data_IF_942928076424
#
_entry.id   IF_942928076424
#
_cell.length_a   1.000
_cell.length_b   1.000
_cell.length_c   1.000
_cell.angle_alpha   90.00
_cell.angle_beta   90.00
_cell.angle_gamma   90.00
#
_symmetry.space_group_name_H-M   'P 1'
#
loop_
_entity.id
_entity.type
_entity.pdbx_description
1 polymer ?
#
# COMPACT_ATOMS: atom_id res chain seq x y z
N UNK A 1 13.96 -8.62 -12.96
CA UNK A 1 15.31 -8.18 -13.67
C UNK A 1 15.06 -8.20 -15.15
N UNK A 2 14.98 -6.71 -15.90
CA UNK A 2 14.67 -7.24 -16.99
C UNK A 2 13.19 -6.86 -17.30
N UNK A 3 12.97 -8.33 -18.64
CA UNK A 3 11.47 -8.65 -18.71
C UNK A 3 11.74 -10.35 -18.21
N UNK A 4 11.90 -10.57 -17.01
CA UNK A 4 11.61 -11.72 -16.57
C UNK A 4 11.12 -11.53 -15.43
N UNK A 5 10.27 -11.74 -15.09
CA UNK A 5 9.20 -12.38 -13.84
C UNK A 5 9.64 -13.25 -12.77
N UNK A 6 10.93 -12.75 -11.70
CA UNK A 6 11.25 -13.68 -10.94
C UNK A 6 10.17 -14.56 -9.93
N UNK A 7 9.36 -13.34 -9.53
CA UNK A 7 8.71 -13.80 -8.22
C UNK A 7 6.75 -13.61 -8.52
N UNK A 8 5.52 -14.19 -8.17
CA UNK A 8 4.43 -13.61 -8.75
C UNK A 8 3.68 -13.24 -7.42
N UNK A 9 4.27 -13.77 -6.45
CA UNK A 9 3.42 -13.91 -5.02
C UNK A 9 4.15 -13.04 -4.32
N UNK A 10 5.01 -11.94 -4.26
CA UNK A 10 5.83 -11.33 -3.49
C UNK A 10 4.75 -10.72 -2.30
N UNK A 11 4.42 -10.73 -1.43
CA UNK A 11 3.90 -9.79 -0.70
C UNK A 11 4.63 -8.27 -0.44
N UNK A 12 4.31 -7.26 -0.48
CA UNK A 12 4.40 -5.84 -0.36
C UNK A 12 4.02 -5.07 0.85
N UNK A 13 2.98 -5.66 1.30
CA UNK A 13 2.23 -4.98 2.47
C UNK A 13 2.21 -6.12 3.76
N UNK A 14 2.49 -4.88 5.26
CA UNK A 14 3.25 -5.58 5.93
C UNK A 14 2.35 -5.25 6.89
N UNK A 15 2.30 -5.51 8.28
CA UNK A 15 1.61 -4.92 9.45
C UNK A 15 3.28 -4.35 9.98
N UNK A 16 2.96 -3.03 10.61
CA UNK A 16 4.05 -2.64 11.46
C UNK A 16 3.66 -2.81 13.11
N UNK A 17 2.37 -2.91 13.44
CA UNK A 17 2.00 -3.33 14.68
C UNK A 17 0.19 -3.60 14.57
N UNK A 18 -0.47 -3.43 15.59
CA UNK A 18 -1.94 -3.93 16.08
C UNK A 18 -3.02 -2.36 14.97
N UNK A 19 -2.81 -1.68 14.84
CA UNK A 19 -2.62 0.03 14.38
C UNK A 19 -2.44 0.53 12.95
N UNK A 20 -1.21 -0.34 12.40
CA UNK A 20 -0.01 0.61 11.20
C UNK A 20 0.26 -0.79 10.60
N UNK A 21 0.35 -0.10 9.03
CA UNK A 21 0.89 -1.12 8.01
C UNK A 21 2.20 -0.42 7.40
N UNK A 22 2.81 -1.00 6.91
CA UNK A 22 3.44 -0.38 5.76
C UNK A 22 3.59 -0.71 4.44
N UNK A 23 3.46 -0.75 2.98
CA UNK A 23 3.54 -1.21 1.98
C UNK A 23 5.21 -0.64 1.05
N UNK A 24 5.85 -1.50 0.01
CA UNK A 24 7.10 -1.45 0.07
C UNK A 24 6.91 -1.18 -0.91
N UNK A 25 7.73 -0.28 -1.61
CA UNK A 25 8.62 -0.69 -3.40
C UNK A 25 9.96 -0.19 -3.89
N UNK A 26 10.66 -0.51 -4.58
CA UNK A 26 12.09 -0.66 -4.55
C UNK A 26 12.81 -1.74 -4.48
N UNK A 27 13.89 -1.93 -3.67
CA UNK A 27 14.91 -2.91 -3.65
C UNK A 27 13.87 -4.13 -2.46
N UNK A 28 13.47 -4.92 -3.02
CA UNK A 28 12.53 -6.06 -1.69
C UNK A 28 13.16 -6.45 -0.86
N UNK A 29 14.23 -6.69 -1.06
CA UNK A 29 15.41 -7.20 0.30
C UNK A 29 15.50 -6.30 1.45
N UNK A 30 15.66 -5.15 0.97
CA UNK A 30 16.23 -4.03 1.75
C UNK A 30 15.12 -3.84 2.37
N UNK A 31 13.93 -4.19 1.70
CA UNK A 31 12.85 -3.16 2.05
C UNK A 31 11.95 -4.16 3.42
N UNK A 32 12.11 -5.11 3.38
CA UNK A 32 11.71 -6.72 4.41
C UNK A 32 12.35 -6.31 5.37
N UNK A 33 13.93 -6.30 5.52
CA UNK A 33 14.69 -5.45 6.27
C UNK A 33 14.04 -4.50 7.12
N UNK A 34 13.80 -3.90 6.20
CA UNK A 34 13.78 -2.38 6.98
C UNK A 34 12.16 -2.50 7.54
N UNK A 35 11.54 -3.00 7.21
CA UNK A 35 9.80 -3.57 8.09
C UNK A 35 10.28 -4.18 9.17
N UNK A 36 11.29 -4.91 9.29
CA UNK A 36 11.16 -5.96 10.34
C UNK A 36 12.29 -4.98 11.67
N UNK A 37 13.12 -4.39 11.09
CA UNK A 37 13.62 -3.50 12.09
C UNK A 37 12.52 -2.15 12.70
N UNK A 38 11.50 -2.45 11.73
CA UNK A 38 10.68 -0.93 12.17
C UNK A 38 9.55 -1.74 12.89
N UNK A 39 9.30 -2.62 13.00
CA UNK A 39 8.60 -3.70 13.87
C UNK A 39 9.35 -3.57 15.13
N UNK A 40 10.38 -4.34 15.28
CA UNK A 40 11.21 -4.93 16.60
C UNK A 40 11.15 -3.40 17.36
N UNK A 41 11.19 -1.94 16.59
CA UNK A 41 11.99 -0.55 17.49
C UNK A 41 10.12 -0.13 18.22
N UNK A 42 9.35 -0.61 17.31
CA UNK A 42 8.11 0.15 17.42
C UNK A 42 7.74 -0.85 18.96
N UNK A 43 7.38 -2.20 18.87
CA UNK A 43 7.68 -3.34 20.20
C UNK A 43 8.02 -2.93 21.18
N UNK A 44 9.67 -2.78 20.81
CA UNK A 44 10.64 -2.63 22.11
C UNK A 44 10.48 -0.92 23.00
N UNK A 45 9.85 0.02 22.06
CA UNK A 45 9.06 0.99 22.27
C UNK A 45 8.10 1.33 23.53
N UNK A 46 6.59 0.36 22.94
CA UNK A 46 6.01 0.09 23.77
C UNK A 46 6.47 -1.06 25.35
N UNK A 47 7.31 -1.79 24.80
CA UNK A 47 7.72 -2.19 25.83
C UNK A 47 8.21 -2.02 27.34
N UNK A 48 9.07 -0.64 27.03
CA UNK A 48 9.83 -0.09 27.59
C UNK A 48 8.76 1.67 28.16
N UNK A 49 7.81 1.79 27.31
CA UNK A 49 7.30 3.15 27.77
C UNK A 49 6.20 2.41 28.46
N UNK A 50 5.71 1.63 28.58
CA UNK A 50 4.33 1.01 28.45
C UNK A 50 3.10 1.56 27.79
N UNK A 51 3.46 1.86 26.97
CA UNK A 51 2.45 2.47 25.62
C UNK A 51 2.96 2.89 24.37
N UNK A 52 1.92 3.07 23.61
CA UNK A 52 2.45 2.67 21.95
C UNK A 52 3.26 4.00 21.49
N UNK A 53 3.89 4.48 20.76
CA UNK A 53 3.97 5.47 20.15
C UNK A 53 2.72 5.62 19.16
N UNK A 54 2.83 7.69 19.23
CA UNK A 54 1.36 8.20 18.48
C UNK A 54 1.70 7.49 16.79
N UNK A 55 0.79 7.76 15.89
CA UNK A 55 0.99 7.45 14.80
C UNK A 55 2.09 8.15 14.26
N UNK A 56 2.20 9.87 14.63
CA UNK A 56 3.08 10.58 14.14
C UNK A 56 4.72 10.09 14.36
N UNK A 57 4.92 9.70 15.43
CA UNK A 57 5.87 9.07 16.07
C UNK A 57 6.47 8.02 15.38
N UNK A 58 5.51 7.38 15.20
CA UNK A 58 5.78 5.75 14.87
C UNK A 58 6.18 6.20 13.01
N UNK A 59 5.33 7.47 12.27
CA UNK A 59 6.02 7.67 11.19
C UNK A 59 7.02 8.60 10.72
N UNK A 60 7.56 9.55 11.94
CA UNK A 60 8.37 9.77 12.12
C UNK A 60 9.92 8.67 12.28
N UNK A 61 9.63 7.72 13.03
CA UNK A 61 10.80 6.68 13.35
C UNK A 61 10.81 6.08 12.25
N UNK A 62 10.02 5.66 11.20
CA UNK A 62 10.22 5.00 9.98
C UNK A 62 11.28 6.14 8.83
N UNK A 63 10.70 7.68 9.04
CA UNK A 63 11.86 8.09 8.29
C UNK A 63 12.94 8.08 8.30
N UNK A 64 13.43 8.33 10.08
CA UNK A 64 14.60 8.13 10.57
C UNK A 64 15.46 7.01 10.28
N UNK A 65 14.66 5.54 10.28
CA UNK A 65 15.16 4.20 9.63
C UNK A 65 15.44 4.78 7.99
N UNK A 66 14.97 5.61 6.96
CA UNK A 66 14.91 5.41 5.54
C UNK A 66 16.32 6.44 5.77
N UNK A 67 16.58 7.78 6.16
CA UNK A 67 17.60 8.42 6.63
C UNK A 67 19.23 7.81 7.02
N UNK A 68 18.95 6.93 7.56
CA UNK A 68 19.98 6.04 8.13
C UNK A 68 20.49 5.12 6.99
N UNK A 69 19.52 5.16 5.86
CA UNK A 69 19.90 3.91 4.48
C UNK A 69 20.12 4.87 3.28
N UNK A 70 20.28 6.14 3.75
CA UNK A 70 20.68 7.09 2.72
C UNK A 70 21.79 6.43 1.61
N UNK A 71 22.64 6.22 2.08
CA UNK A 71 24.42 5.62 1.86
C UNK A 71 23.59 4.36 0.63
N UNK A 72 22.90 3.58 1.07
CA UNK A 72 22.38 2.25 0.16
C UNK A 72 21.35 2.62 -0.86
N UNK A 73 20.41 3.58 -0.86
CA UNK A 73 20.24 4.65 -1.73
C UNK A 73 20.89 5.18 -2.91
N UNK A 74 21.91 5.63 -2.35
CA UNK A 74 23.21 6.28 -3.09
C UNK A 74 23.18 5.41 -3.87
N UNK A 75 23.42 4.28 -3.64
CA UNK A 75 23.91 2.65 -4.94
C UNK A 75 22.94 2.77 -5.43
N UNK A 76 21.56 3.12 -5.48
CA UNK A 76 20.96 2.76 -6.51
C UNK A 76 19.90 1.67 -5.80
N UNK A 77 19.95 0.94 -4.49
CA UNK A 77 19.13 0.38 -3.77
C UNK A 77 18.23 0.41 -2.62
N UNK A 78 18.16 1.50 -3.20
CA UNK A 78 16.62 2.61 -2.48
C UNK A 78 15.13 1.78 -2.04
N UNK A 79 14.66 2.35 -0.95
CA UNK A 79 13.34 1.80 -0.61
C UNK A 79 12.35 2.85 -0.82
N UNK A 80 11.08 2.72 -0.67
CA UNK A 80 10.16 3.66 -0.87
C UNK A 80 8.59 3.41 -0.41
N UNK A 81 8.70 3.49 1.00
CA UNK A 81 7.31 2.93 1.85
C UNK A 81 6.06 4.06 1.79
N UNK A 82 5.29 3.44 1.58
CA UNK A 82 3.87 3.85 2.00
C UNK A 82 3.72 3.66 3.42
N UNK A 83 3.12 4.54 4.47
CA UNK A 83 2.63 3.66 5.67
C UNK A 83 1.52 4.24 6.33
N UNK A 84 0.36 3.26 6.70
CA UNK A 84 -0.92 4.22 6.94
C UNK A 84 -1.10 3.20 8.22
N UNK A 85 -2.04 4.44 8.90
CA UNK A 85 -2.13 3.67 10.38
C UNK A 85 -3.39 4.47 10.44
N UNK A 86 -4.19 3.68 11.56
CA UNK A 86 -5.21 4.64 12.29
C UNK A 86 -4.67 5.33 13.89
N UNK A 87 -5.11 6.40 13.70
CA UNK A 87 -4.99 7.67 14.61
C UNK A 87 -6.02 7.46 15.65
N UNK A 88 -5.52 7.19 16.41
CA UNK A 88 -7.35 6.91 17.62
C UNK A 88 -7.07 8.77 18.54
N UNK A 89 -6.30 9.08 18.62
CA UNK A 89 -6.24 10.92 19.25
C UNK A 89 -7.31 11.86 18.15
N UNK A 90 -6.99 11.50 16.80
CA UNK A 90 -7.69 11.90 15.97
C UNK A 90 -9.03 11.28 15.20
N UNK A 91 -9.39 10.08 15.46
CA UNK A 91 -10.30 9.28 15.14
C UNK A 91 -9.84 8.97 13.74
N UNK A 92 -9.60 8.90 13.23
CA UNK A 92 -9.12 8.92 11.30
C UNK A 92 -7.89 8.09 11.34
N UNK A 93 -8.03 7.10 9.95
CA UNK A 93 -7.26 6.67 9.06
C UNK A 93 -6.11 8.20 8.48
N UNK A 94 -5.08 7.72 8.34
CA UNK A 94 -4.10 8.27 7.96
C UNK A 94 -3.35 8.31 7.17
N UNK A 95 -2.68 8.21 6.05
CA UNK A 95 -1.30 7.74 5.09
C UNK A 95 -0.29 8.65 5.12
N UNK A 96 0.86 8.31 4.91
CA UNK A 96 2.11 9.16 4.85
C UNK A 96 3.18 8.62 3.63
N UNK A 97 3.16 9.16 2.80
CA UNK A 97 4.45 8.98 1.60
C UNK A 97 5.49 9.44 2.26
N UNK A 98 6.77 8.76 1.66
CA UNK A 98 8.16 9.24 1.68
C UNK A 98 8.85 9.17 0.38
N UNK A 99 9.92 10.16 0.42
CA UNK A 99 11.23 10.12 -0.28
C UNK A 99 12.08 9.49 -0.16
N UNK A 100 13.10 8.97 -0.99
CA UNK A 100 14.46 8.67 -0.60
C UNK A 100 15.53 9.05 0.60
N UNK A 101 15.27 10.24 0.67
CA UNK A 101 15.94 11.18 2.15
C UNK A 101 15.74 10.90 2.83
N UNK A 102 13.90 10.30 3.26
CA UNK A 102 13.47 10.31 4.51
C UNK A 102 12.60 11.28 4.81
N UNK A 103 12.31 12.21 3.95
CA UNK A 103 11.43 13.59 3.56
C UNK A 103 10.25 12.33 4.12
N UNK A 104 9.29 12.71 4.79
CA UNK A 104 7.76 12.50 5.39
C UNK A 104 6.87 13.26 4.90
N UNK A 105 5.59 12.87 3.89
CA UNK A 105 4.51 13.67 3.36
C UNK A 105 3.56 13.13 3.58
N UNK A 106 2.63 13.46 4.42
CA UNK A 106 1.08 13.66 5.08
C UNK A 106 0.58 13.29 3.84
N UNK A 107 -0.82 12.16 2.95
CA UNK A 107 -1.30 12.38 2.31
C UNK A 107 -2.85 12.30 2.54
N UNK A 108 -3.76 13.30 2.20
CA UNK A 108 -5.23 13.75 2.74
C UNK A 108 -5.99 12.67 2.50
N UNK A 109 -5.58 12.02 1.19
CA UNK A 109 -7.16 11.10 0.34
C UNK A 109 -6.17 9.72 -0.16
N UNK A 110 -5.56 10.03 -1.04
CA UNK A 110 -4.94 8.77 -1.65
C UNK A 110 -3.73 8.79 -1.55
N UNK A 111 -2.96 7.82 -1.68
CA UNK A 111 -1.76 7.66 -2.23
C UNK A 111 -0.99 6.75 -3.26
N UNK A 112 0.17 6.08 -3.92
CA UNK A 112 0.49 4.98 -4.88
C UNK A 112 1.93 5.27 -4.59
N UNK A 113 2.95 4.40 -4.66
CA UNK A 113 4.04 3.86 -4.73
C UNK A 113 4.56 2.94 -5.61
N UNK A 114 5.63 2.89 -6.12
CA UNK A 114 6.16 1.76 -7.13
C UNK A 114 6.24 2.11 -8.63
N UNK A 115 6.61 1.76 -9.80
CA UNK A 115 6.81 1.86 -10.65
C UNK A 115 4.94 2.32 -11.82
N UNK A 116 4.47 1.24 -11.54
CA UNK A 116 2.45 1.42 -11.72
C UNK A 116 1.92 2.50 -10.79
N UNK A 117 3.23 3.54 -9.45
CA UNK A 117 2.09 4.37 -8.88
C UNK A 117 1.23 5.60 -10.18
N UNK A 118 1.93 5.84 -11.40
CA UNK A 118 1.47 6.82 -11.82
C UNK A 118 -0.22 6.79 -12.42
N UNK A 119 -0.44 5.59 -13.09
CA UNK A 119 -1.40 4.78 -13.51
C UNK A 119 -2.21 4.79 -12.41
N UNK A 120 -1.85 3.73 -11.06
CA UNK A 120 -2.53 3.54 -9.83
C UNK A 120 -3.34 4.94 -9.69
N UNK A 121 -2.53 5.94 -9.36
CA UNK A 121 -2.89 7.40 -9.27
C UNK A 121 -4.10 8.00 -9.80
N UNK A 122 -3.90 8.21 -10.90
CA UNK A 122 -4.51 8.32 -12.21
C UNK A 122 -5.89 7.50 -11.79
N UNK A 123 -6.35 6.05 -11.58
CA UNK A 123 -7.37 5.44 -11.15
C UNK A 123 -7.99 6.05 -9.93
N UNK A 124 -7.25 5.91 -8.99
CA UNK A 124 -7.83 6.87 -7.65
C UNK A 124 -8.39 7.81 -7.56
N UNK A 125 -7.45 8.80 -8.43
CA UNK A 125 -8.13 10.31 -8.70
C UNK A 125 -9.65 10.56 -8.80
N UNK A 126 -9.86 9.59 -9.70
CA UNK A 126 -11.06 9.38 -10.76
C UNK A 126 -12.26 8.44 -9.86
N UNK A 127 -12.08 7.75 -8.93
CA UNK A 127 -12.60 6.50 -8.25
C UNK A 127 -13.04 7.05 -7.01
N UNK A 128 -11.24 7.31 -6.56
CA UNK A 128 -11.84 7.73 -4.74
C UNK A 128 -12.99 9.09 -4.32
N UNK A 129 -13.87 9.01 -3.45
CA UNK A 129 -14.51 9.73 -2.93
C UNK A 129 -14.47 9.29 -1.38
N UNK A 130 -14.70 10.59 -0.20
CA UNK A 130 -14.72 10.40 0.67
C UNK A 130 -16.47 10.09 1.05
N UNK A 131 -16.15 8.90 2.42
CA UNK A 131 -17.10 7.93 3.05
C UNK A 131 -17.39 6.97 1.82
N UNK A 132 -16.61 6.26 1.59
CA UNK A 132 -16.32 4.67 0.95
C UNK A 132 -16.52 4.03 2.01
N UNK A 133 -17.59 3.11 2.24
CA UNK A 133 -17.14 2.19 2.69
C UNK A 133 -16.21 0.92 2.84
N UNK A 134 -15.31 -0.03 3.65
CA UNK A 134 -14.68 -0.84 3.44
C UNK A 134 -14.77 -1.70 1.91
N UNK A 135 -15.50 -2.17 1.69
CA UNK A 135 -15.98 -2.62 0.39
C UNK A 135 -15.68 -2.02 -1.02
N UNK A 136 -16.26 -0.47 -0.89
CA UNK A 136 -15.74 0.31 -1.97
C UNK A 136 -14.79 0.82 -2.08
N UNK A 137 -13.90 0.92 -0.58
CA UNK A 137 -12.53 1.32 -1.02
C UNK A 137 -11.52 0.33 -1.21
N UNK A 138 -12.06 -1.13 -1.38
CA UNK A 138 -11.11 -2.04 -1.72
C UNK A 138 -11.55 -2.24 -2.98
N UNK A 139 -12.54 -2.34 -3.62
CA UNK A 139 -12.97 -2.44 -4.55
C UNK A 139 -11.94 -1.43 -5.52
N UNK A 140 -12.19 -0.05 -5.02
CA UNK A 140 -11.21 0.93 -5.79
C UNK A 140 -9.96 1.11 -5.89
N UNK A 141 -9.46 0.65 -4.50
CA UNK A 141 -7.75 -0.17 -4.72
C UNK A 141 -7.82 -1.07 -5.54
N UNK A 142 -7.99 -2.35 -5.84
CA UNK A 142 -8.41 -3.32 -6.87
C UNK A 142 -8.65 -2.80 -8.02
N UNK A 143 -9.34 -1.55 -8.38
CA UNK A 143 -9.53 -0.94 -9.94
C UNK A 143 -8.17 -0.47 -10.12
N UNK A 144 -7.56 0.29 -8.67
CA UNK A 144 -6.38 0.98 -9.48
C UNK A 144 -5.36 -0.23 -9.50
N UNK A 145 -5.09 -1.05 -8.61
CA UNK A 145 -3.80 -2.13 -8.91
C UNK A 145 -4.44 -2.64 -10.21
N UNK A 146 -5.41 -2.98 -10.67
CA UNK A 146 -5.60 -3.48 -12.14
C UNK A 146 -5.02 -2.71 -13.15
N UNK A 147 -5.63 -1.48 -13.51
CA UNK A 147 -4.79 -0.46 -14.52
C UNK A 147 -3.51 0.00 -13.99
N UNK A 148 -3.01 -0.37 -12.96
CA UNK A 148 -1.21 -0.22 -12.59
C UNK A 148 -0.95 -1.26 -13.51
N UNK A 149 -1.36 -2.74 -13.24
CA UNK A 149 -1.05 -3.64 -14.06
C UNK A 149 -1.52 -4.15 -15.14
N UNK A 150 -2.48 -2.85 -16.02
CA UNK A 150 -2.62 -3.38 -17.31
C UNK A 150 -1.34 -2.40 -17.90
N UNK A 151 -0.99 -1.07 -17.62
CA UNK A 151 0.18 -0.28 -18.13
C UNK A 151 1.51 -0.21 -17.48
N UNK A 152 1.66 -1.12 -16.58
CA UNK A 152 3.14 -1.32 -16.20
C UNK A 152 3.60 -2.53 -15.89
N UNK A 153 4.45 -3.23 -16.88
CA UNK A 153 5.05 -4.50 -16.89
C UNK A 153 5.91 -4.66 -15.75
N UNK A 154 6.09 -3.72 -14.93
CA UNK A 154 6.63 -4.70 -13.28
C UNK A 154 5.50 -4.22 -12.18
N UNK A 155 4.16 -4.58 -12.30
CA UNK A 155 3.26 -4.36 -11.38
C UNK A 155 2.37 -5.55 -11.81
N UNK A 156 2.27 -6.57 -10.96
CA UNK A 156 1.51 -8.06 -11.15
C UNK A 156 0.61 -7.20 -10.36
N UNK A 157 -0.31 -7.94 -11.41
CA UNK A 157 -1.99 -7.97 -11.61
C UNK A 157 -2.67 -9.19 -11.06
N UNK A 158 -4.01 -9.39 -11.30
CA UNK A 158 -4.63 -10.68 -10.53
C UNK A 158 -4.40 -11.55 -11.50
N UNK A 159 -3.86 -13.01 -11.16
CA UNK A 159 -4.19 -13.79 -11.65
C UNK A 159 -4.54 -14.63 -11.49
N UNK A 160 -5.96 -14.52 -11.66
CA UNK A 160 -7.10 -15.42 -11.70
C UNK A 160 -7.13 -17.01 -11.99
N UNK A 161 -6.21 -17.17 -13.30
CA UNK A 161 -5.61 -18.50 -13.81
C UNK A 161 -5.16 -19.64 -12.38
N UNK A 162 -3.80 -19.00 -11.67
CA UNK A 162 -2.88 -19.21 -10.93
C UNK A 162 -3.83 -19.00 -9.45
N UNK A 163 -4.95 -18.60 -9.03
CA UNK A 163 -5.44 -17.84 -7.96
C UNK A 163 -4.70 -17.32 -7.37
N UNK A 164 -3.67 -16.15 -8.22
CA UNK A 164 -3.03 -14.92 -7.12
C UNK A 164 -4.38 -14.09 -7.05
N UNK A 165 -4.33 -13.42 -5.86
CA UNK A 165 -5.14 -12.19 -5.68
C UNK A 165 -4.19 -11.40 -4.76
N UNK A 166 -4.46 -10.08 -5.41
CA UNK A 166 -3.69 -8.92 -4.41
C UNK A 166 -3.69 -9.27 -3.11
N UNK A 167 -2.64 -8.81 -2.86
CA UNK A 167 -2.81 -8.89 -1.24
C UNK A 167 -3.46 -7.34 -0.52
N UNK A 168 -4.14 -7.40 0.21
CA UNK A 168 -5.42 -6.27 0.85
C UNK A 168 -4.94 -6.17 2.44
N UNK A 169 -4.96 -4.72 2.74
CA UNK A 169 -4.96 -4.51 4.44
C UNK A 169 -5.91 -3.28 4.24
N UNK A 170 -6.93 -3.58 5.80
CA UNK A 170 -7.66 -2.51 6.38
C UNK A 170 -7.06 -2.32 7.67
N UNK A 171 -7.24 -1.55 7.52
CA UNK A 171 -6.51 -0.35 8.75
C UNK A 171 -7.91 0.64 9.75
N UNK A 172 -8.66 0.18 10.63
CA UNK A 172 -9.41 1.12 10.91
C UNK A 172 -9.42 1.34 12.73
N UNK A 173 -10.39 1.43 13.16
CA UNK A 173 -10.53 1.81 14.78
C UNK A 173 -10.43 0.74 15.44
N UNK A 174 -10.91 -0.41 14.47
CA UNK A 174 -10.85 -2.20 15.28
C UNK A 174 -9.35 -2.96 15.01
N UNK A 175 -8.35 -1.52 14.40
CA UNK A 175 -6.82 -2.08 14.38
C UNK A 175 -6.84 -2.30 13.22
N UNK A 176 -5.20 -2.84 12.64
CA UNK A 176 -4.74 -3.95 11.34
C UNK A 176 -5.73 -5.39 11.13
N UNK A 177 -6.12 -5.11 9.47
CA UNK A 177 -6.83 -6.74 9.49
C UNK A 177 -6.42 -6.62 7.89
N UNK A 178 -5.26 -8.12 7.51
CA UNK A 178 -5.42 -8.97 6.51
C UNK A 178 -7.41 -8.79 5.75
N UNK A 179 -7.65 -8.56 4.65
CA UNK A 179 -8.61 -9.14 3.92
C UNK A 179 -8.36 -10.47 3.67
N UNK A 180 -9.03 -11.24 3.43
CA UNK A 180 -9.40 -13.28 3.61
C UNK A 180 -9.44 -12.85 2.18
N UNK A 181 -8.85 -14.23 1.64
CA UNK A 181 -9.05 -14.61 -0.04
C UNK A 181 -10.75 -14.79 -0.24
N UNK A 182 -11.02 -15.09 0.58
CA UNK A 182 -12.94 -15.27 0.70
C UNK A 182 -13.15 -13.90 0.55
N UNK A 183 -13.17 -12.95 1.44
CA UNK A 183 -13.83 -11.69 0.78
C UNK A 183 -12.96 -11.22 -0.10
N UNK A 184 -12.12 -11.40 -0.59
CA UNK A 184 -11.34 -10.52 -1.42
C UNK A 184 -11.61 -11.20 -2.60
N UNK A 185 -12.05 -12.20 -3.05
CA UNK A 185 -11.76 -12.97 -4.52
C UNK A 185 -13.41 -12.37 -5.34
N UNK A 186 -14.12 -12.48 -3.91
CA UNK A 186 -15.55 -11.93 -5.53
C UNK A 186 -15.26 -10.21 -5.81
N UNK A 187 -14.79 -9.71 -5.27
CA UNK A 187 -14.43 -8.18 -5.82
C UNK A 187 -13.61 -8.28 -6.70
N UNK A 188 -12.00 -9.22 -6.74
CA UNK A 188 -11.58 -9.30 -7.76
C UNK A 188 -11.85 -9.52 -9.30
N UNK A 189 -12.65 -10.40 -8.84
CA UNK A 189 -13.52 -11.13 -10.58
C UNK A 189 -14.90 -10.43 -10.58
N UNK A 190 -15.46 -9.46 -10.10
CA UNK A 190 -15.96 -8.27 -10.23
C UNK A 190 -15.84 -7.34 -10.99
N UNK A 191 -14.29 -6.59 -10.75
CA UNK A 191 -13.48 -5.93 -11.31
C UNK A 191 -12.95 -6.54 -12.49
N UNK A 192 -12.35 -7.85 -12.59
CA UNK A 192 -11.58 -8.23 -13.98
C UNK A 192 -12.60 -8.72 -14.88
N UNK A 193 -14.17 -9.34 -14.45
CA UNK A 193 -15.35 -8.78 -15.36
C UNK A 193 -15.64 -7.58 -15.86
N UNK A 194 -16.04 -6.69 -15.14
CA UNK A 194 -15.93 -5.64 -15.56
C UNK A 194 -15.11 -5.21 -16.50
N UNK A 195 -14.00 -5.15 -16.73
CA UNK A 195 -12.83 -4.53 -17.52
C UNK A 195 -12.72 -5.62 -18.99
N UNK A 196 -13.33 -7.18 -18.52
CA UNK A 196 -13.57 -7.70 -19.96
C UNK A 196 -14.79 -7.03 -20.69
N UNK A 197 -15.63 -6.16 -20.21
CA UNK A 197 -16.40 -5.78 -21.11
C UNK A 197 -16.32 -4.20 -21.13
N UNK A 198 -15.55 -3.83 -20.35
CA UNK A 198 -14.71 -2.57 -20.95
C UNK A 198 -13.71 -2.06 -20.51
N UNK A 199 -12.21 -2.49 -21.16
CA UNK A 199 -11.01 -2.29 -20.85
C UNK A 199 -10.65 -0.86 -20.07
N UNK A 200 -10.71 0.62 -20.53
CA UNK A 200 -10.47 1.28 -20.35
C UNK A 200 -11.43 1.80 -18.69
N UNK A 201 -11.95 0.87 -17.82
CA UNK A 201 -12.71 1.13 -16.90
C UNK A 201 -13.96 1.51 -17.09
N UNK A 202 -14.36 2.29 -15.30
CA UNK A 202 -16.12 3.07 -15.62
C UNK A 202 -15.99 4.20 -16.39
N UNK A 203 -17.01 4.39 -17.04
CA UNK A 203 -17.50 5.33 -18.10
C UNK A 203 -17.54 6.41 -17.29
N UNK A 204 -17.25 8.04 -17.36
CA UNK A 204 -17.63 9.03 -17.19
C UNK A 204 -19.43 8.95 -16.89
N UNK A 205 -19.91 9.94 -16.38
CA UNK A 205 -21.26 10.42 -16.35
C UNK A 205 -21.16 11.54 -17.24
N UNK A 206 -21.68 11.18 -18.43
CA UNK A 206 -21.22 12.16 -19.41
C UNK A 206 -23.04 12.08 -20.09
N UNK A 207 -23.51 13.23 -19.73
CA UNK A 207 -24.38 13.80 -20.62
C UNK A 207 -24.49 13.42 -22.27
N UNK A 208 -25.00 12.90 -23.03
CA UNK A 208 -25.24 12.79 -24.48
C UNK A 208 -26.04 14.72 -24.92
#
# INVERSE_FOLDING_TARGET
>A
MGNIIAQRDIEKVFPADESSCVGIAGTAGLAVELVKLFQVELEHYEKIEGAQLSLDGKANRLAALLRNNLGMAMQGLAVVPLFAGYDYDADAGRIFSYDVTGGRYEEHRHHGVGSGSLFARGSLKKLWREGLDVTDAITVAVEALYDAADDDSATGGPDLARGILPVVVVVDSDGYRRVEDAELDPLVRAVVAARQSRPDGPRANVTA
#
